data_IF_423424012614
#
_entry.id   IF_423424012614
#
_cell.length_a   1.000
_cell.length_b   1.000
_cell.length_c   1.000
_cell.angle_alpha   90.00
_cell.angle_beta   90.00
_cell.angle_gamma   90.00
#
_symmetry.space_group_name_H-M   'P 1'
#
loop_
_entity.id
_entity.type
_entity.pdbx_description
1 polymer ?
#
# COMPACT_ATOMS: atom_id res chain seq x y z
N UNK A 1 34.85 -5.43 27.75
CA UNK A 1 33.20 -5.21 27.61
C UNK A 1 33.44 -3.49 27.57
N UNK A 2 33.21 -3.04 26.38
CA UNK A 2 32.70 -1.88 25.73
C UNK A 2 31.16 -2.34 26.19
N UNK A 3 30.48 -1.12 27.18
CA UNK A 3 28.95 -0.24 27.20
C UNK A 3 28.92 0.95 26.35
N UNK A 4 28.54 0.85 25.34
CA UNK A 4 27.95 1.89 24.63
C UNK A 4 26.51 2.09 25.27
N UNK A 5 26.40 3.36 26.08
CA UNK A 5 25.06 4.35 26.80
C UNK A 5 24.29 4.86 24.88
N UNK A 6 23.41 4.81 24.69
CA UNK A 6 22.63 5.10 23.61
C UNK A 6 21.09 5.34 24.32
N UNK A 7 20.52 6.28 24.56
CA UNK A 7 19.32 6.57 25.19
C UNK A 7 18.55 5.43 26.23
N UNK A 8 19.40 6.00 27.26
CA UNK A 8 18.78 4.57 28.61
C UNK A 8 18.05 3.02 28.65
N UNK A 9 19.06 2.65 27.79
CA UNK A 9 18.62 0.80 27.42
C UNK A 9 19.78 0.48 27.02
N UNK A 10 20.11 -0.29 28.56
CA UNK A 10 21.65 -1.04 28.60
C UNK A 10 21.25 -2.51 27.72
N UNK A 11 21.87 -1.69 26.80
CA UNK A 11 22.02 -3.22 25.19
C UNK A 11 23.58 -4.19 26.09
N UNK A 12 23.24 -5.27 26.58
CA UNK A 12 24.22 -6.31 26.73
C UNK A 12 24.40 -6.96 25.36
N UNK A 13 25.32 -6.53 25.04
CA UNK A 13 25.86 -6.92 23.45
C UNK A 13 26.91 -7.92 23.66
N UNK A 14 26.74 -9.30 23.86
CA UNK A 14 27.77 -10.11 23.89
C UNK A 14 28.69 -10.03 22.78
N UNK A 15 29.70 -9.59 23.23
CA UNK A 15 31.15 -9.67 22.11
C UNK A 15 30.94 -11.09 21.94
N UNK A 16 30.34 -11.54 20.15
CA UNK A 16 31.07 -13.02 20.22
C UNK A 16 32.50 -12.62 19.70
N UNK A 17 33.35 -13.51 19.38
CA UNK A 17 34.58 -13.17 19.00
C UNK A 17 34.88 -12.71 17.89
N UNK A 18 35.49 -11.77 17.31
CA UNK A 18 35.60 -11.32 15.67
C UNK A 18 36.10 -12.08 15.34
N UNK A 19 35.37 -13.20 14.16
CA UNK A 19 35.89 -14.01 13.74
C UNK A 19 36.68 -13.19 12.46
N UNK A 20 37.93 -13.15 12.21
CA UNK A 20 38.68 -12.39 10.68
C UNK A 20 38.16 -13.56 9.71
N UNK A 21 37.48 -13.05 9.00
CA UNK A 21 36.81 -13.92 7.94
C UNK A 21 37.57 -13.11 6.95
N UNK A 22 38.35 -14.48 5.98
CA UNK A 22 38.87 -14.46 5.02
C UNK A 22 37.20 -14.10 3.73
N UNK A 23 37.06 -13.25 2.82
CA UNK A 23 36.14 -12.87 1.79
C UNK A 23 35.45 -14.05 1.05
N UNK A 24 36.69 -15.40 0.87
CA UNK A 24 35.90 -16.05 0.45
C UNK A 24 35.83 -17.27 1.23
N UNK A 25 36.19 -17.49 2.21
CA UNK A 25 35.02 -18.46 3.57
C UNK A 25 33.65 -17.56 3.43
N UNK A 26 33.41 -16.16 3.81
CA UNK A 26 32.30 -15.39 4.00
C UNK A 26 31.59 -15.25 3.35
N UNK A 27 31.78 -15.44 1.76
CA UNK A 27 31.02 -15.55 0.90
C UNK A 27 30.38 -17.07 1.00
N UNK A 28 31.16 -17.81 1.18
CA UNK A 28 30.58 -19.33 1.57
C UNK A 28 29.52 -19.18 2.58
N UNK A 29 29.70 -18.89 3.52
CA UNK A 29 28.51 -19.02 4.56
C UNK A 29 27.71 -17.95 4.45
N UNK A 30 27.70 -17.01 4.18
CA UNK A 30 27.03 -16.42 3.81
C UNK A 30 25.65 -16.64 2.72
N UNK A 31 26.23 -17.44 1.79
CA UNK A 31 25.62 -17.86 0.48
C UNK A 31 24.95 -18.84 0.93
N UNK A 32 25.12 -19.99 1.98
CA UNK A 32 24.78 -21.47 3.02
C UNK A 32 23.53 -20.64 3.63
N UNK A 33 24.16 -19.50 4.73
CA UNK A 33 22.72 -18.84 5.04
C UNK A 33 21.70 -18.42 4.28
N UNK A 34 21.94 -17.78 3.02
CA UNK A 34 20.63 -17.15 2.35
C UNK A 34 20.10 -18.47 1.96
N UNK A 35 20.70 -19.24 1.79
CA UNK A 35 19.79 -20.75 1.26
C UNK A 35 18.78 -21.07 2.61
N UNK A 36 19.54 -21.33 3.63
CA UNK A 36 18.81 -22.22 4.78
C UNK A 36 17.53 -21.07 5.20
N UNK A 37 17.79 -19.62 4.59
CA UNK A 37 17.08 -18.22 4.71
C UNK A 37 15.58 -18.10 3.62
N UNK A 38 15.60 -19.38 2.49
CA UNK A 38 15.15 -19.59 1.50
C UNK A 38 15.61 -18.93 0.33
N UNK A 39 16.05 -18.22 0.34
CA UNK A 39 16.58 -17.27 -0.76
C UNK A 39 16.65 -18.20 -1.94
N UNK A 40 16.73 -17.89 -3.14
CA UNK A 40 16.76 -18.73 -4.64
C UNK A 40 17.93 -18.29 -4.97
N UNK A 41 18.59 -19.36 -5.20
CA UNK A 41 19.53 -19.88 -6.62
C UNK A 41 20.03 -18.80 -7.23
N UNK A 42 19.43 -17.72 -8.14
CA UNK A 42 19.60 -17.02 -8.66
C UNK A 42 19.85 -15.11 -7.97
N UNK A 43 19.37 -15.37 -6.65
CA UNK A 43 18.97 -14.83 -5.59
C UNK A 43 20.27 -14.64 -5.41
N UNK A 44 20.94 -15.66 -4.54
CA UNK A 44 22.51 -15.77 -4.05
C UNK A 44 23.52 -15.82 -4.84
N UNK A 45 23.09 -16.22 -6.48
CA UNK A 45 23.81 -15.88 -7.15
C UNK A 45 24.63 -14.64 -7.94
N UNK A 46 23.17 -13.82 -7.38
CA UNK A 46 24.00 -12.18 -7.88
C UNK A 46 24.75 -11.70 -7.05
N UNK A 47 24.24 -11.93 -5.65
CA UNK A 47 25.41 -11.28 -4.32
C UNK A 47 26.52 -12.13 -4.48
N UNK A 48 26.81 -13.65 -4.76
CA UNK A 48 28.18 -14.15 -4.82
C UNK A 48 28.63 -13.25 -5.85
N UNK A 49 28.57 -13.05 -7.23
CA UNK A 49 29.10 -12.37 -7.98
C UNK A 49 29.25 -11.25 -8.01
N UNK A 50 28.83 -10.34 -6.89
CA UNK A 50 29.17 -9.16 -6.70
C UNK A 50 30.47 -9.10 -5.60
N UNK A 51 29.89 -10.08 -4.90
CA UNK A 51 31.36 -10.33 -3.63
C UNK A 51 32.39 -10.64 -4.69
N UNK A 52 32.77 -11.56 -5.28
CA UNK A 52 33.72 -11.95 -6.58
C UNK A 52 34.11 -10.95 -6.76
N UNK A 53 33.53 -10.49 -7.72
CA UNK A 53 34.37 -9.42 -9.31
C UNK A 53 34.18 -7.90 -8.49
N UNK A 54 33.61 -7.47 -7.68
CA UNK A 54 33.94 -6.41 -7.02
C UNK A 54 34.87 -6.11 -5.27
N UNK A 55 33.86 -6.58 -4.63
CA UNK A 55 34.32 -6.58 -3.19
C UNK A 55 35.92 -7.34 -3.04
N UNK A 56 36.12 -8.65 -3.34
CA UNK A 56 37.42 -9.32 -3.70
C UNK A 56 38.37 -8.68 -3.93
N UNK A 57 38.38 -8.15 -5.20
CA UNK A 57 39.58 -7.10 -6.05
C UNK A 57 39.88 -6.20 -5.10
N UNK A 58 38.89 -5.28 -4.64
CA UNK A 58 39.01 -4.05 -3.98
C UNK A 58 39.84 -4.53 -2.50
N UNK A 59 39.43 -5.67 -1.69
CA UNK A 59 39.86 -6.02 -0.66
C UNK A 59 41.82 -6.17 -0.98
N UNK A 60 41.58 -6.80 -1.91
CA UNK A 60 43.50 -7.44 -2.91
C UNK A 60 43.85 -6.11 -2.98
N UNK A 61 43.59 -5.10 -3.45
CA UNK A 61 43.86 -3.58 -3.70
C UNK A 61 44.32 -3.26 -2.37
N UNK A 62 43.52 -3.31 -1.28
CA UNK A 62 43.68 -2.67 -0.09
C UNK A 62 44.92 -3.67 0.80
N UNK A 63 45.63 -4.42 -0.05
CA UNK A 63 46.60 -5.08 1.09
C UNK A 63 45.90 -6.94 1.63
N UNK A 64 44.98 -6.89 1.88
CA UNK A 64 44.47 -7.77 2.43
C UNK A 64 42.83 -8.84 2.08
N UNK A 65 43.17 -9.75 2.36
CA UNK A 65 41.84 -10.87 1.79
C UNK A 65 40.81 -10.75 3.06
N UNK A 66 41.19 -9.98 4.11
CA UNK A 66 40.32 -10.30 5.32
C UNK A 66 39.26 -9.22 5.22
N UNK A 67 37.72 -9.37 5.61
CA UNK A 67 36.71 -8.50 5.36
C UNK A 67 36.45 -7.79 6.46
N UNK A 68 36.84 -6.73 6.76
CA UNK A 68 36.42 -5.65 7.47
C UNK A 68 35.34 -4.64 7.22
N UNK A 69 34.41 -4.16 8.75
CA UNK A 69 33.85 -3.24 8.77
C UNK A 69 33.80 -1.55 7.80
N UNK A 70 34.96 -1.32 8.20
CA UNK A 70 35.77 -0.15 7.48
C UNK A 70 35.71 -0.63 6.02
N UNK A 71 36.39 -1.12 5.53
CA UNK A 71 36.64 -1.58 4.80
C UNK A 71 35.26 -1.65 3.38
N UNK A 72 34.16 -2.81 4.03
CA UNK A 72 33.22 -2.44 3.75
C UNK A 72 32.41 -1.19 3.39
N UNK A 73 32.59 0.02 4.44
CA UNK A 73 32.44 1.14 4.34
C UNK A 73 33.12 2.07 3.33
N UNK A 74 34.70 1.52 3.12
CA UNK A 74 35.57 2.50 2.35
C UNK A 74 35.28 2.14 0.93
N UNK A 75 35.12 0.51 0.53
CA UNK A 75 34.19 0.27 -0.86
C UNK A 75 33.05 0.73 -1.23
N UNK A 76 32.23 1.18 -0.68
CA UNK A 76 31.05 1.63 -0.29
C UNK A 76 31.17 2.82 -1.06
N UNK A 77 31.91 3.87 -0.26
CA UNK A 77 32.28 5.42 -0.73
C UNK A 77 32.94 5.76 -2.29
N UNK A 78 34.07 4.57 -2.30
CA UNK A 78 34.29 4.38 -3.41
C UNK A 78 33.67 4.02 -4.88
N UNK A 79 32.65 2.98 -4.33
CA UNK A 79 31.76 2.38 -6.00
C UNK A 79 30.71 3.12 -5.95
N UNK A 80 30.11 3.91 -4.62
CA UNK A 80 28.46 4.47 -5.54
C UNK A 80 28.62 5.02 -6.37
N UNK A 81 29.61 6.50 -6.27
CA UNK A 81 29.72 7.54 -6.86
C UNK A 81 29.31 7.27 -8.55
N UNK A 82 29.93 6.47 -8.85
CA UNK A 82 30.17 6.18 -10.18
C UNK A 82 28.77 5.10 -10.51
N UNK A 83 27.59 5.05 -9.71
CA UNK A 83 26.63 3.52 -10.37
C UNK A 83 25.60 5.00 -10.53
N UNK A 84 24.38 3.98 -11.41
CA UNK A 84 23.02 4.47 -11.24
C UNK A 84 22.45 4.25 -9.65
N UNK A 85 21.51 4.87 -9.38
CA UNK A 85 20.81 4.66 -7.97
C UNK A 85 20.22 3.58 -8.13
N UNK A 86 19.91 2.62 -9.19
CA UNK A 86 19.22 1.17 -8.82
C UNK A 86 20.41 0.56 -8.87
N UNK A 87 21.42 0.50 -8.56
CA UNK A 87 22.73 -0.35 -8.63
C UNK A 87 23.51 0.37 -7.61
N UNK A 88 23.04 1.07 -6.67
CA UNK A 88 23.52 1.48 -5.55
C UNK A 88 22.88 0.98 -4.28
N UNK A 89 21.74 1.46 -4.44
CA UNK A 89 20.88 -0.02 -3.91
C UNK A 89 21.06 -0.98 -3.23
N UNK A 90 21.32 -1.93 -4.71
CA UNK A 90 21.59 -3.43 -4.76
C UNK A 90 22.93 -3.76 -4.25
N UNK A 91 24.40 -2.67 -4.22
CA UNK A 91 25.25 -3.15 -3.95
C UNK A 91 25.44 -2.60 -2.59
N UNK A 92 24.73 -1.81 -1.76
CA UNK A 92 24.59 -1.51 -0.25
C UNK A 92 23.93 -2.62 0.38
N UNK A 93 23.21 -3.05 0.16
CA UNK A 93 22.36 -4.77 0.02
C UNK A 93 23.10 -5.59 0.11
N UNK A 94 24.04 -6.06 -0.94
CA UNK A 94 25.19 -6.64 -1.05
C UNK A 94 26.44 -6.63 0.33
N UNK A 95 26.86 -5.61 0.52
CA UNK A 95 27.54 -5.16 1.51
C UNK A 95 27.09 -5.42 3.11
N UNK A 96 25.82 -5.16 3.35
CA UNK A 96 24.57 -5.02 4.47
C UNK A 96 24.75 -6.93 4.58
N UNK A 97 24.82 -7.83 4.11
CA UNK A 97 24.78 -8.83 4.04
C UNK A 97 25.45 -9.52 4.73
N UNK A 98 27.28 -9.18 4.12
CA UNK A 98 28.43 -9.50 4.48
C UNK A 98 28.25 -8.73 6.02
N UNK A 99 28.47 -7.67 6.17
CA UNK A 99 28.22 -6.99 7.73
C UNK A 99 27.27 -7.99 8.78
N UNK A 100 26.23 -8.38 8.11
CA UNK A 100 25.29 -8.25 9.50
C UNK A 100 25.96 -9.67 9.80
N UNK A 101 26.23 -10.90 8.56
CA UNK A 101 27.26 -12.02 8.96
C UNK A 101 28.23 -12.10 9.85
N UNK A 102 28.94 -10.94 9.60
CA UNK A 102 30.13 -10.60 10.60
C UNK A 102 30.13 -10.48 12.10
N UNK A 103 28.68 -9.54 12.15
CA UNK A 103 28.35 -9.27 13.49
C UNK A 103 27.49 -10.38 14.12
N UNK A 104 26.31 -10.24 13.38
CA UNK A 104 25.39 -11.61 13.94
C UNK A 104 25.43 -13.35 13.81
N UNK A 105 26.36 -13.60 12.65
CA UNK A 105 26.21 -14.97 12.13
C UNK A 105 24.83 -14.93 11.61
N UNK A 106 24.04 -14.22 10.74
CA UNK A 106 23.14 -14.07 10.50
C UNK A 106 23.07 -13.22 9.10
N UNK A 107 21.79 -13.15 8.52
CA UNK A 107 21.48 -12.23 7.45
C UNK A 107 20.98 -11.84 7.50
N UNK A 108 20.43 -10.37 7.12
CA UNK A 108 19.84 -9.62 7.94
C UNK A 108 18.27 -9.41 7.24
N UNK A 109 17.06 -9.77 8.32
CA UNK A 109 15.67 -9.75 7.71
C UNK A 109 15.52 -8.62 7.03
N UNK A 110 15.11 -8.76 5.97
CA UNK A 110 14.31 -7.53 5.38
C UNK A 110 13.19 -7.06 6.16
N UNK A 111 13.31 -6.19 7.24
CA UNK A 111 12.29 -5.34 7.72
C UNK A 111 11.93 -4.28 6.67
N UNK A 112 10.87 -4.15 6.35
CA UNK A 112 10.11 -2.87 5.56
C UNK A 112 10.83 -1.83 6.61
N UNK A 113 11.28 -0.53 6.31
CA UNK A 113 11.35 0.47 6.63
C UNK A 113 10.20 1.02 6.84
N UNK A 114 9.84 0.88 7.75
CA UNK A 114 8.45 1.84 8.22
C UNK A 114 8.94 3.15 8.22
N UNK A 115 8.49 4.17 7.91
CA UNK A 115 8.61 5.37 8.26
C UNK A 115 8.68 5.76 9.97
N UNK A 116 8.78 5.85 10.43
CA UNK A 116 8.77 6.33 12.01
C UNK A 116 8.59 8.10 12.21
N UNK A 117 6.88 8.01 12.06
CA UNK A 117 6.28 9.01 12.20
C UNK A 117 6.45 9.56 13.76
N UNK A 118 7.41 10.71 14.56
CA UNK A 118 7.69 10.59 15.65
C UNK A 118 7.03 11.64 15.95
N UNK A 119 5.91 12.13 17.24
CA UNK A 119 5.34 13.13 17.82
C UNK A 119 6.41 13.36 18.89
N UNK A 120 7.05 14.70 18.76
CA UNK A 120 7.87 15.24 19.55
C UNK A 120 7.68 16.14 20.52
N UNK A 121 8.05 16.33 21.25
CA UNK A 121 7.60 18.09 22.35
C UNK A 121 6.30 17.97 22.92
N UNK A 122 6.00 18.97 23.79
CA UNK A 122 4.81 19.01 24.35
C UNK A 122 3.97 19.01 23.65
N UNK A 123 3.62 19.09 22.16
CA UNK A 123 2.40 18.66 21.27
C UNK A 123 2.27 17.39 21.39
N UNK A 124 3.42 17.30 20.68
CA UNK A 124 3.53 15.22 20.83
C UNK A 124 3.09 14.53 21.65
N UNK A 125 3.08 15.02 22.59
CA UNK A 125 2.51 13.58 23.84
C UNK A 125 0.89 14.24 23.94
N UNK A 126 0.37 15.53 23.75
CA UNK A 126 -1.19 15.60 23.26
C UNK A 126 -1.78 14.74 22.30
N UNK A 127 -0.81 14.92 20.63
CA UNK A 127 -1.08 13.82 19.95
C UNK A 127 -1.01 12.58 20.28
N UNK A 128 -0.46 11.87 20.89
CA UNK A 128 0.45 10.76 21.29
C UNK A 128 -0.84 10.40 22.41
N UNK A 129 -1.56 11.26 23.40
CA UNK A 129 -2.70 10.62 24.00
C UNK A 129 -3.87 11.22 22.63
N UNK A 130 -3.92 11.38 21.76
CA UNK A 130 -4.89 11.89 20.62
C UNK A 130 -4.95 10.19 20.18
N UNK A 131 -3.59 9.76 19.66
CA UNK A 131 -3.88 8.65 19.23
C UNK A 131 -4.32 7.02 19.83
N UNK A 132 -4.14 7.22 21.38
CA UNK A 132 -4.59 6.13 22.08
C UNK A 132 -5.86 6.35 22.40
N UNK A 133 -6.44 7.63 22.54
CA UNK A 133 -7.84 7.80 22.43
C UNK A 133 -8.07 7.22 21.75
N UNK A 134 -8.00 7.49 19.88
CA UNK A 134 -8.79 7.14 18.58
C UNK A 134 -7.98 5.00 18.71
N UNK A 135 -7.34 4.66 19.49
CA UNK A 135 -7.46 3.21 19.40
C UNK A 135 -8.10 2.76 20.59
N UNK A 136 -8.40 3.25 21.32
CA UNK A 136 -9.79 3.14 22.63
C UNK A 136 -11.06 2.48 21.76
N UNK A 137 -11.02 4.14 20.87
CA UNK A 137 -12.23 3.34 20.50
C UNK A 137 -12.69 2.73 18.90
N UNK A 138 -11.28 1.43 19.09
CA UNK A 138 -11.16 0.53 17.97
C UNK A 138 -11.30 1.15 16.39
N UNK A 139 -10.67 2.41 15.65
CA UNK A 139 -10.45 2.54 14.63
C UNK A 139 -9.31 1.88 13.88
N UNK A 140 -9.19 1.26 12.93
CA UNK A 140 -8.58 0.65 11.93
C UNK A 140 -7.28 1.33 12.13
N UNK A 141 -6.54 0.70 12.38
CA UNK A 141 -5.22 0.69 12.24
C UNK A 141 -4.32 1.57 11.13
N UNK A 142 -5.14 1.60 10.21
CA UNK A 142 -4.31 2.22 9.00
C UNK A 142 -4.59 3.80 8.87
N UNK A 143 -6.06 4.14 9.69
CA UNK A 143 -6.61 5.46 9.64
C UNK A 143 -5.68 6.07 11.21
N UNK A 144 -5.70 5.32 12.10
CA UNK A 144 -4.66 5.97 13.18
C UNK A 144 -2.86 5.88 12.47
N UNK A 145 -2.65 5.26 11.53
CA UNK A 145 -1.35 5.83 11.14
C UNK A 145 -0.85 6.80 10.51
N UNK A 146 -2.66 7.14 9.64
CA UNK A 146 -2.87 8.28 8.53
C UNK A 146 -2.54 9.22 9.43
N UNK A 147 -3.22 9.41 10.59
CA UNK A 147 -3.30 10.22 11.86
C UNK A 147 -2.22 10.96 12.20
N UNK A 148 -1.59 9.55 12.88
CA UNK A 148 0.14 9.63 13.35
C UNK A 148 1.18 10.52 11.95
N UNK A 149 0.62 10.21 11.32
CA UNK A 149 1.46 10.72 10.02
C UNK A 149 1.71 12.49 9.74
N UNK A 150 0.03 12.49 9.30
CA UNK A 150 -0.44 13.88 9.45
C UNK A 150 0.10 14.73 10.44
N UNK A 151 -0.23 14.44 11.92
CA UNK A 151 0.43 15.20 13.24
C UNK A 151 1.88 14.92 13.12
N UNK A 152 2.39 14.51 12.65
CA UNK A 152 3.60 14.36 12.91
C UNK A 152 4.68 15.76 11.61
N UNK A 153 3.97 15.35 10.66
CA UNK A 153 4.01 16.74 9.64
C UNK A 153 3.55 18.07 10.09
N UNK A 154 2.41 18.02 10.88
CA UNK A 154 2.57 19.42 11.57
C UNK A 154 2.89 19.83 12.57
N UNK A 155 3.33 18.70 13.59
CA UNK A 155 4.13 19.14 14.95
C UNK A 155 5.77 19.62 14.22
N UNK A 156 6.14 18.72 13.15
CA UNK A 156 7.45 18.93 12.54
C UNK A 156 7.56 20.56 11.97
N UNK A 157 6.55 21.16 11.56
CA UNK A 157 6.44 22.60 11.02
C UNK A 157 6.62 23.35 12.05
N UNK A 158 5.69 23.18 12.93
CA UNK A 158 5.54 24.14 14.18
C UNK A 158 6.91 23.72 14.49
N UNK A 159 7.31 23.15 14.80
CA UNK A 159 9.08 22.72 15.56
C UNK A 159 9.92 23.42 14.75
N UNK A 160 9.83 23.42 13.74
CA UNK A 160 10.91 24.54 12.74
C UNK A 160 10.82 25.97 12.76
N UNK A 161 9.47 26.62 13.37
CA UNK A 161 9.08 27.62 13.95
C UNK A 161 9.20 27.88 15.08
N UNK A 162 10.01 27.43 16.05
CA UNK A 162 10.13 27.09 17.27
C UNK A 162 8.98 26.72 17.93
N UNK A 163 8.43 26.45 18.07
CA UNK A 163 7.01 26.36 18.39
C UNK A 163 6.80 24.48 18.58
N UNK A 164 6.99 24.34 20.63
CA UNK A 164 6.93 22.98 20.71
C UNK A 164 5.29 22.94 22.40
N UNK A 165 5.09 23.87 22.49
CA UNK A 165 3.60 23.74 22.89
C UNK A 165 2.39 24.23 22.36
N UNK A 166 1.34 23.70 23.04
CA UNK A 166 0.53 23.28 22.18
C UNK A 166 -0.35 25.26 22.22
N UNK A 167 -0.05 25.76 23.14
CA UNK A 167 -0.78 27.23 23.83
C UNK A 167 -0.12 28.45 22.65
N UNK A 168 1.35 28.10 21.75
CA UNK A 168 2.20 28.72 21.21
C UNK A 168 1.40 28.54 19.83
N UNK A 169 0.60 27.46 19.08
CA UNK A 169 -0.48 27.03 18.33
C UNK A 169 -1.30 28.57 17.59
N UNK A 170 -0.95 29.14 16.52
CA UNK A 170 -1.95 30.57 16.05
C UNK A 170 -2.72 29.64 15.07
N UNK A 171 -3.81 29.74 14.77
CA UNK A 171 -4.84 30.27 13.88
C UNK A 171 -4.18 30.10 12.46
N UNK A 172 -3.28 30.51 12.20
CA UNK A 172 -2.45 30.64 10.83
C UNK A 172 -1.90 29.55 10.56
N UNK A 173 -1.24 29.20 11.66
CA UNK A 173 -0.04 27.73 11.48
C UNK A 173 -1.36 26.42 10.99
N UNK A 174 -2.76 26.96 11.65
CA UNK A 174 -3.57 25.42 11.44
C UNK A 174 -3.82 25.92 10.25
N UNK A 175 -4.20 27.04 9.46
CA UNK A 175 -4.90 27.58 8.11
C UNK A 175 -3.67 27.20 7.08
N UNK A 176 -2.31 27.65 7.21
CA UNK A 176 -1.01 27.27 6.49
C UNK A 176 -1.17 25.78 6.54
N UNK A 177 -1.13 25.04 7.25
CA UNK A 177 -1.24 23.42 7.21
C UNK A 177 -2.01 22.92 6.45
N UNK A 178 -3.44 23.17 6.30
CA UNK A 178 -4.99 22.80 5.60
C UNK A 178 -4.78 23.56 3.89
N UNK A 179 -3.63 24.70 3.99
CA UNK A 179 -3.83 25.28 2.78
C UNK A 179 -3.10 24.40 1.61
N UNK A 180 -2.20 23.11 1.91
CA UNK A 180 -1.14 22.50 0.91
C UNK A 180 -2.11 21.56 0.09
N UNK A 181 -2.27 21.69 -0.65
CA UNK A 181 -3.28 20.70 -2.05
C UNK A 181 -2.99 19.76 -2.03
N UNK A 182 -1.77 18.88 -1.68
CA UNK A 182 -1.61 17.18 -1.61
C UNK A 182 -2.30 16.74 -0.02
N UNK A 183 -2.82 16.13 -0.28
CA UNK A 183 -3.84 15.50 0.63
C UNK A 183 -4.68 16.28 1.41
N UNK A 184 -5.29 17.43 0.99
CA UNK A 184 -6.39 18.49 1.72
C UNK A 184 -7.06 17.60 2.59
N UNK A 185 -7.78 16.60 1.49
CA UNK A 185 -8.80 16.00 2.57
C UNK A 185 -8.64 15.26 3.78
N UNK A 186 -7.55 14.46 3.68
CA UNK A 186 -6.88 13.86 4.43
C UNK A 186 -6.05 14.52 6.19
N UNK A 187 -5.40 16.00 5.72
CA UNK A 187 -5.05 16.86 6.53
C UNK A 187 -6.13 17.59 7.38
N UNK A 188 -7.42 18.09 6.69
CA UNK A 188 -8.67 18.81 7.21
C UNK A 188 -9.44 17.40 8.21
N UNK A 189 -9.49 16.10 7.51
CA UNK A 189 -9.80 15.13 8.71
C UNK A 189 -9.15 14.98 9.83
N UNK A 190 -7.73 14.77 10.04
CA UNK A 190 -6.96 14.36 11.05
C UNK A 190 -7.14 16.07 11.64
N UNK A 191 -7.05 16.98 11.35
CA UNK A 191 -7.17 18.42 12.17
C UNK A 191 -8.34 18.78 12.96
N UNK A 192 -9.24 18.63 12.32
CA UNK A 192 -10.68 18.12 12.68
C UNK A 192 -10.47 17.62 14.03
N UNK A 193 -10.05 16.45 13.27
CA UNK A 193 -10.22 14.99 14.82
C UNK A 193 -9.92 15.43 16.10
N UNK A 194 -8.68 16.08 15.80
CA UNK A 194 -7.61 16.50 16.86
C UNK A 194 -8.15 17.76 17.81
N UNK A 195 -8.33 18.83 16.57
CA UNK A 195 -8.73 19.74 17.37
C UNK A 195 -10.73 19.22 18.28
N UNK A 196 -11.10 18.30 17.72
CA UNK A 196 -12.53 17.67 18.81
C UNK A 196 -11.68 17.00 19.97
N UNK A 197 -10.71 16.50 20.02
CA UNK A 197 -10.13 16.00 21.25
C UNK A 197 -9.51 16.88 22.06
N UNK A 198 -8.71 18.01 21.52
CA UNK A 198 -8.19 18.93 22.15
C UNK A 198 -9.47 19.93 23.11
N UNK A 199 -10.47 20.34 22.24
CA UNK A 199 -11.78 20.73 23.06
C UNK A 199 -12.40 20.47 23.38
N UNK A 200 -12.67 18.18 23.93
CA UNK A 200 -13.10 17.43 24.99
C UNK A 200 -12.09 17.73 25.99
N UNK A 201 -10.91 17.37 26.01
CA UNK A 201 -10.08 16.68 27.23
C UNK A 201 -8.79 18.08 27.48
N UNK A 202 -8.52 19.06 26.79
CA UNK A 202 -7.34 20.35 26.93
C UNK A 202 -8.22 21.68 26.74
N UNK A 203 -9.31 21.93 27.84
CA UNK A 203 -10.57 23.28 27.83
C UNK A 203 -8.91 24.21 27.43
N UNK A 204 -8.50 24.38 28.28
CA UNK A 204 -6.69 25.25 28.71
C UNK A 204 -6.52 25.58 27.49
N UNK A 205 -6.21 24.78 26.12
CA UNK A 205 -5.41 25.20 25.38
C UNK A 205 -6.33 25.88 23.99
N UNK A 206 -5.62 26.76 23.30
CA UNK A 206 -6.48 27.29 22.29
C UNK A 206 -6.99 25.76 21.28
N UNK A 207 -8.24 26.12 20.65
CA UNK A 207 -9.29 25.55 20.16
C UNK A 207 -9.60 26.28 19.00
N UNK A 208 -9.17 25.84 17.77
CA UNK A 208 -9.61 26.02 16.42
C UNK A 208 -10.28 25.27 15.35
N UNK A 209 -11.21 24.35 16.28
CA UNK A 209 -12.42 23.18 15.35
C UNK A 209 -13.38 24.55 15.02
N UNK A 210 -14.03 25.59 14.77
CA UNK A 210 -14.63 26.62 14.40
C UNK A 210 -13.74 26.81 12.99
N UNK A 211 -12.24 26.70 12.83
CA UNK A 211 -12.36 26.48 11.36
C UNK A 211 -12.55 25.60 10.42
N UNK A 212 -13.16 24.44 10.92
CA UNK A 212 -13.81 23.60 10.42
C UNK A 212 -14.97 23.06 9.73
N UNK A 213 -15.94 24.49 10.61
CA UNK A 213 -17.38 24.93 10.03
C UNK A 213 -17.55 25.32 8.84
N UNK A 214 -16.21 26.44 8.41
CA UNK A 214 -16.58 27.44 7.58
C UNK A 214 -15.65 26.61 6.71
N UNK A 215 -14.70 25.74 6.52
CA UNK A 215 -14.32 24.64 5.32
C UNK A 215 -14.43 23.96 5.17
N UNK A 216 -15.64 23.99 4.29
CA UNK A 216 -16.48 22.61 3.31
C UNK A 216 -15.12 21.98 2.32
N UNK A 217 -14.72 20.58 2.65
CA UNK A 217 -14.51 19.64 1.92
C UNK A 217 -15.11 19.89 1.03
N UNK A 218 -15.66 19.98 -0.13
CA UNK A 218 -16.50 19.46 -1.52
C UNK A 218 -15.73 18.00 -1.83
N UNK A 219 -16.16 17.00 -1.39
CA UNK A 219 -15.23 16.02 -2.45
C UNK A 219 -15.72 15.90 -3.83
N UNK A 220 -14.76 16.31 -4.55
CA UNK A 220 -15.03 16.51 -5.94
C UNK A 220 -15.30 15.22 -6.61
N UNK A 221 -16.86 15.42 -6.94
CA UNK A 221 -17.61 13.96 -7.12
C UNK A 221 -17.00 13.28 -8.43
N UNK A 222 -16.26 12.45 -8.74
CA UNK A 222 -15.46 11.70 -9.74
C UNK A 222 -17.02 10.27 -10.29
N UNK A 223 -17.45 10.85 -11.58
CA UNK A 223 -17.94 9.30 -11.47
C UNK A 223 -17.32 8.23 -11.60
N UNK A 224 -17.61 7.25 -11.51
CA UNK A 224 -16.57 6.02 -11.41
C UNK A 224 -15.96 5.54 -12.20
N UNK A 225 -15.11 5.49 -12.44
CA UNK A 225 -14.36 4.56 -13.79
C UNK A 225 -14.50 3.08 -14.10
N UNK A 226 -15.61 3.02 -14.33
CA UNK A 226 -15.67 1.07 -15.15
C UNK A 226 -15.16 1.07 -16.79
N UNK A 227 -15.05 -0.20 -16.79
CA UNK A 227 -14.43 -1.26 -18.11
C UNK A 227 -15.75 -2.25 -17.99
N UNK A 228 -16.02 -1.72 -19.84
CA UNK A 228 -17.05 -2.95 -20.15
C UNK A 228 -16.37 -4.43 -20.16
N UNK A 229 -17.76 -5.23 -20.58
CA UNK A 229 -17.82 -6.53 -20.28
C UNK A 229 -16.11 -6.91 -21.12
N UNK A 230 -16.36 -6.47 -22.12
CA UNK A 230 -15.38 -6.75 -23.14
C UNK A 230 -14.13 -6.41 -22.94
N UNK A 231 -13.83 -4.82 -22.38
CA UNK A 231 -12.46 -4.71 -22.13
C UNK A 231 -12.26 -5.58 -20.54
N UNK A 232 -13.00 -6.12 -19.67
CA UNK A 232 -12.65 -6.71 -19.04
C UNK A 232 -12.07 -8.51 -19.11
N UNK A 233 -13.07 -8.50 -19.98
CA UNK A 233 -12.50 -9.92 -20.85
C UNK A 233 -11.45 -9.75 -21.51
N UNK A 234 -10.90 -8.58 -22.31
CA UNK A 234 -9.47 -8.44 -22.99
C UNK A 234 -8.41 -8.06 -21.51
N UNK A 235 -8.80 -7.67 -20.65
CA UNK A 235 -7.87 -7.37 -19.53
C UNK A 235 -7.38 -9.28 -19.23
N UNK A 236 -8.48 -9.38 -18.53
CA UNK A 236 -8.37 -11.10 -17.99
C UNK A 236 -7.40 -11.97 -19.07
N UNK A 237 -7.56 -11.97 -20.65
CA UNK A 237 -7.18 -12.61 -21.49
C UNK A 237 -5.23 -12.28 -21.40
N UNK A 238 -5.03 -10.64 -21.14
CA UNK A 238 -4.20 -10.14 -21.13
C UNK A 238 -2.99 -10.51 -21.05
N UNK A 239 -2.91 -11.42 -19.74
CA UNK A 239 -2.30 -11.94 -18.52
C UNK A 239 -1.68 -13.46 -18.72
N UNK A 240 -0.08 -13.16 -19.21
CA UNK A 240 0.04 -14.65 -19.25
C UNK A 240 0.40 -15.06 -17.97
N UNK A 241 0.20 -16.52 -18.27
CA UNK A 241 -0.18 -17.58 -17.75
C UNK A 241 1.36 -18.83 -17.10
N UNK A 242 2.13 -18.61 -18.02
CA UNK A 242 3.14 -19.55 -18.08
C UNK A 242 4.45 -19.59 -16.97
N UNK A 243 3.94 -18.37 -16.15
CA UNK A 243 5.10 -18.24 -14.80
C UNK A 243 4.25 -18.19 -13.77
N UNK A 244 4.51 -18.55 -12.63
CA UNK A 244 3.86 -18.79 -11.06
C UNK A 244 3.27 -17.05 -10.96
N UNK A 245 4.23 -15.81 -11.70
CA UNK A 245 3.34 -14.70 -10.72
C UNK A 245 2.51 -14.46 -11.70
N UNK A 246 2.33 -14.65 -12.59
CA UNK A 246 1.07 -14.63 -13.65
C UNK A 246 -0.13 -15.26 -13.31
N UNK A 247 0.31 -16.51 -12.79
CA UNK A 247 -0.70 -16.91 -12.21
C UNK A 247 -1.70 -16.64 -11.44
N UNK A 248 -0.44 -15.78 -10.47
CA UNK A 248 -0.86 -15.39 -8.90
C UNK A 248 -2.00 -13.89 -9.50
N UNK A 249 -1.51 -13.33 -10.41
CA UNK A 249 -2.14 -11.83 -10.91
C UNK A 249 -3.51 -12.51 -11.38
N UNK A 250 -3.11 -13.42 -12.39
CA UNK A 250 -4.43 -13.47 -12.91
C UNK A 250 -5.50 -14.16 -11.71
N UNK A 251 -5.29 -15.22 -11.12
CA UNK A 251 -6.07 -15.32 -10.08
C UNK A 251 -6.70 -14.47 -8.95
N UNK A 252 -5.17 -13.50 -8.77
CA UNK A 252 -6.45 -12.35 -7.71
C UNK A 252 -7.24 -11.35 -8.86
N UNK A 253 -6.89 -10.92 -9.72
CA UNK A 253 -7.32 -10.35 -10.98
C UNK A 253 -9.08 -10.73 -11.08
N UNK A 254 -9.15 -12.36 -11.23
CA UNK A 254 -10.76 -13.03 -11.56
C UNK A 254 -11.27 -12.30 -9.86
N UNK A 255 -10.71 -13.24 -9.02
CA UNK A 255 -11.26 -12.56 -7.52
C UNK A 255 -11.37 -11.02 -7.54
N UNK A 256 -11.15 -10.30 -8.40
CA UNK A 256 -11.54 -8.50 -8.51
C UNK A 256 -12.90 -8.46 -9.60
N UNK A 257 -12.44 -8.91 -10.67
CA UNK A 257 -13.15 -8.86 -11.60
C UNK A 257 -14.67 -9.47 -11.67
N UNK A 258 -14.82 -10.62 -11.14
CA UNK A 258 -15.83 -11.82 -11.34
C UNK A 258 -16.34 -11.72 -9.53
N UNK A 259 -15.79 -11.48 -8.42
CA UNK A 259 -16.49 -11.67 -7.46
C UNK A 259 -16.12 -10.75 -6.78
N UNK A 260 -15.51 -9.22 -7.25
CA UNK A 260 -15.77 -8.05 -6.79
C UNK A 260 -15.14 -7.65 -5.61
N UNK A 261 -14.38 -8.60 -4.95
CA UNK A 261 -13.27 -8.90 -4.06
C UNK A 261 -12.59 -7.22 -3.42
N UNK A 262 -12.58 -7.15 -2.62
CA UNK A 262 -11.13 -5.73 -1.72
C UNK A 262 -9.78 -6.60 -1.92
N UNK A 263 -9.23 -5.50 -2.75
CA UNK A 263 -7.78 -6.40 -2.54
C UNK A 263 -7.55 -6.59 -1.50
N UNK A 264 -7.90 -5.69 -0.23
CA UNK A 264 -7.38 -6.56 1.32
C UNK A 264 -8.05 -7.44 1.65
N UNK A 265 -9.28 -7.76 1.03
CA UNK A 265 -9.62 -9.34 1.12
C UNK A 265 -8.82 -10.50 0.69
N UNK A 266 -8.76 -10.20 -0.74
CA UNK A 266 -7.70 -10.96 -1.83
C UNK A 266 -6.65 -11.73 -1.02
N UNK A 267 -6.04 -10.64 -0.81
CA UNK A 267 -4.72 -10.61 -0.45
C UNK A 267 -4.75 -11.25 1.30
N UNK A 268 -5.33 -11.52 2.11
CA UNK A 268 -6.09 -11.80 3.43
C UNK A 268 -6.77 -13.20 3.27
N UNK A 269 -6.97 -13.60 2.09
CA UNK A 269 -7.82 -14.89 1.35
C UNK A 269 -6.72 -16.40 2.31
N UNK A 270 -7.77 -16.75 3.18
CA UNK A 270 -6.61 -18.18 3.52
C UNK A 270 -7.67 -19.41 2.96
N UNK A 271 -6.89 -20.39 2.96
CA UNK A 271 -7.18 -21.84 2.49
C UNK A 271 -8.65 -22.17 3.26
N UNK A 272 -8.66 -21.98 4.55
CA UNK A 272 -9.83 -22.26 5.06
C UNK A 272 -11.44 -21.59 4.91
N UNK A 273 -10.89 -20.31 4.15
CA UNK A 273 -12.38 -19.72 3.39
C UNK A 273 -13.17 -19.93 2.38
N UNK A 274 -11.97 -21.43 1.62
CA UNK A 274 -12.27 -21.78 0.64
C UNK A 274 -13.09 -23.46 0.63
N UNK A 275 -14.15 -23.25 1.01
CA UNK A 275 -14.90 -24.23 0.50
C UNK A 275 -14.88 -24.80 -0.52
N UNK A 276 -14.34 -25.76 -0.77
CA UNK A 276 -13.89 -26.91 -2.63
C UNK A 276 -15.08 -27.12 -2.80
N UNK A 277 -15.91 -28.34 -1.27
CA UNK A 277 -16.64 -29.47 -1.60
C UNK A 277 -18.27 -28.84 -1.84
N UNK A 278 -18.33 -27.52 -1.22
CA UNK A 278 -19.96 -26.52 -1.31
C UNK A 278 -19.74 -25.39 -2.36
N UNK A 279 -18.16 -25.71 -3.26
CA UNK A 279 -17.85 -24.22 -4.49
C UNK A 279 -18.57 -22.91 -3.47
N UNK A 280 -17.85 -22.46 -2.32
CA UNK A 280 -17.96 -20.80 -1.90
C UNK A 280 -16.89 -20.98 -0.94
N UNK A 281 -16.69 -19.14 -1.15
CA UNK A 281 -16.00 -18.52 -0.44
C UNK A 281 -16.54 -18.14 0.57
N UNK A 282 -15.80 -18.04 1.64
CA UNK A 282 -16.26 -17.20 2.60
C UNK A 282 -15.27 -16.33 4.00
N UNK A 283 -15.63 -15.21 4.24
CA UNK A 283 -14.83 -14.35 4.64
C UNK A 283 -15.31 -13.34 5.11
N UNK A 284 -14.52 -13.24 6.23
CA UNK A 284 -14.92 -11.65 7.17
C UNK A 284 -14.45 -10.58 6.35
N UNK A 285 -14.86 -9.23 6.08
CA UNK A 285 -13.92 -8.43 4.96
C UNK A 285 -13.20 -7.44 6.14
N UNK A 286 -11.64 -7.08 5.62
CA UNK A 286 -11.02 -6.67 6.54
C UNK A 286 -11.42 -5.70 6.61
N UNK A 287 -12.15 -4.38 6.00
CA UNK A 287 -12.41 -3.10 5.68
C UNK A 287 -13.72 -2.98 6.68
N UNK A 288 -14.83 -3.10 6.32
CA UNK A 288 -15.98 -3.77 6.94
C UNK A 288 -16.44 -4.67 8.28
N UNK A 289 -15.87 -5.32 8.26
CA UNK A 289 -16.30 -6.24 9.06
C UNK A 289 -17.56 -7.19 9.06
N UNK A 290 -18.12 -7.27 7.99
CA UNK A 290 -18.91 -7.88 7.25
C UNK A 290 -18.33 -9.44 7.03
N UNK A 291 -19.09 -10.07 7.30
CA UNK A 291 -19.53 -11.26 6.61
C UNK A 291 -19.95 -11.41 5.18
N UNK A 292 -19.11 -11.93 4.61
CA UNK A 292 -19.49 -11.98 3.03
C UNK A 292 -19.27 -14.17 2.44
N UNK A 293 -20.61 -13.95 1.70
CA UNK A 293 -20.41 -15.67 1.47
C UNK A 293 -20.74 -15.48 -0.40
N UNK A 294 -19.73 -15.51 -0.93
CA UNK A 294 -19.82 -15.77 -2.76
C UNK A 294 -19.75 -17.18 -3.41
N UNK A 295 -20.43 -17.36 -4.07
CA UNK A 295 -19.78 -18.56 -4.92
C UNK A 295 -18.55 -18.59 -5.53
N UNK A 296 -17.70 -19.85 -5.35
CA UNK A 296 -16.53 -19.81 -5.92
C UNK A 296 -16.67 -20.82 -7.77
N UNK A 297 -16.82 -19.34 -8.29
CA UNK A 297 -16.93 -19.44 -10.13
C UNK A 297 -16.28 -20.48 -10.75
N UNK A 298 -16.31 -21.33 -11.93
CA UNK A 298 -15.41 -22.74 -12.07
C UNK A 298 -14.26 -21.93 -12.37
N UNK A 299 -13.93 -20.89 -13.23
CA UNK A 299 -12.57 -19.92 -13.82
C UNK A 299 -12.18 -19.19 -12.53
N UNK A 300 -12.56 -19.15 -12.00
CA UNK A 300 -11.79 -18.65 -10.69
C UNK A 300 -11.49 -19.79 -9.56
N UNK A 301 -12.11 -20.72 -9.49
CA UNK A 301 -11.40 -21.87 -8.40
C UNK A 301 -10.31 -22.54 -9.66
N UNK A 302 -10.13 -22.60 -10.94
CA UNK A 302 -9.16 -23.40 -11.47
C UNK A 302 -7.70 -22.52 -11.59
N UNK A 303 -8.15 -21.00 -11.83
CA UNK A 303 -7.14 -20.37 -11.38
C UNK A 303 -6.50 -20.04 -9.92
N UNK A 304 -7.04 -20.34 -9.23
CA UNK A 304 -6.83 -20.02 -7.79
C UNK A 304 -5.79 -21.37 -7.85
N UNK A 305 -6.89 -23.03 -8.24
CA UNK A 305 -5.60 -24.10 -8.00
C UNK A 305 -4.56 -24.40 -9.32
N UNK A 306 -4.83 -23.63 -10.07
CA UNK A 306 -3.40 -23.31 -11.37
C UNK A 306 -1.95 -22.45 -10.53
N UNK A 307 -2.86 -21.63 -9.89
CA UNK A 307 -1.39 -20.73 -8.92
C UNK A 307 -1.04 -21.70 -7.67
N UNK A 308 -2.01 -22.29 -6.64
CA UNK A 308 -1.13 -23.10 -5.86
C UNK A 308 -0.15 -23.95 -6.20
N UNK A 309 -0.78 -25.00 -7.51
CA UNK A 309 0.33 -25.99 -7.76
C UNK A 309 1.73 -25.01 -8.10
N UNK A 310 2.15 -23.90 -8.49
CA UNK A 310 3.25 -23.50 -8.47
C UNK A 310 3.74 -22.49 -7.23
N UNK A 311 2.89 -22.01 -5.99
CA UNK A 311 2.88 -21.71 -5.11
C UNK A 311 4.24 -21.65 -3.95
N UNK A 312 4.86 -20.57 -4.02
CA UNK A 312 6.16 -21.13 -3.36
C UNK A 312 5.53 -21.35 -1.85
N UNK A 313 6.59 -22.80 -1.42
CA UNK A 313 6.17 -23.24 0.27
C UNK A 313 6.94 -22.49 1.26
N UNK A 314 6.03 -21.90 2.15
CA UNK A 314 5.94 -21.13 3.18
C UNK A 314 4.86 -21.84 4.35
N UNK A 315 5.17 -20.95 5.76
CA UNK A 315 4.31 -21.44 7.03
C UNK A 315 3.04 -19.80 6.82
N UNK A 316 2.61 -19.57 5.98
CA UNK A 316 1.41 -18.63 5.66
C UNK A 316 0.39 -18.92 5.44
N UNK A 317 -0.77 -19.01 6.13
CA UNK A 317 -2.16 -19.38 5.59
C UNK A 317 -2.76 -18.86 4.89
N UNK A 318 -2.17 -17.63 4.32
CA UNK A 318 -2.65 -17.22 3.26
C UNK A 318 -2.49 -17.25 1.98
N UNK A 319 -3.74 -17.38 1.18
CA UNK A 319 -3.54 -18.01 -0.62
C UNK A 319 -2.36 -17.36 -1.58
N UNK A 320 -2.49 -16.29 -1.34
CA UNK A 320 -1.26 -15.04 -1.89
C UNK A 320 -0.15 -14.68 -1.02
N UNK A 321 1.25 -15.30 -1.92
CA UNK A 321 1.87 -15.06 -1.09
C UNK A 321 3.35 -14.21 -1.92
N UNK A 322 4.42 -13.63 -1.61
CA UNK A 322 5.33 -12.85 -2.46
C UNK A 322 6.30 -14.17 -3.38
N UNK A 323 6.72 -13.90 -3.90
CA UNK A 323 7.50 -14.99 -4.96
C UNK A 323 9.22 -14.35 -4.48
N UNK A 324 10.07 -13.59 -3.86
CA UNK A 324 10.85 -12.73 -3.67
C UNK A 324 10.96 -13.09 -2.00
N UNK A 325 11.97 -13.28 -1.46
CA UNK A 325 12.59 -13.98 -0.43
C UNK A 325 12.50 -12.52 0.92
N UNK A 326 11.98 -12.35 1.76
CA UNK A 326 11.61 -13.25 1.99
C UNK A 326 9.88 -13.43 2.13
N UNK A 327 9.58 -14.93 1.76
CA UNK A 327 8.40 -15.38 1.30
C UNK A 327 7.15 -14.91 2.24
N UNK A 328 6.45 -14.06 1.97
CA UNK A 328 5.90 -13.46 3.11
C UNK A 328 4.06 -13.40 2.73
N UNK A 329 2.93 -13.58 3.43
CA UNK A 329 1.61 -13.03 2.72
C UNK A 329 2.11 -11.82 1.88
N UNK A 330 1.53 -11.68 0.58
CA UNK A 330 1.36 -10.43 0.28
C UNK A 330 0.89 -9.12 0.65
N UNK A 331 1.75 -8.08 0.64
CA UNK A 331 0.60 -6.52 1.04
C UNK A 331 -0.25 -5.58 -0.22
N UNK A 332 -1.03 -5.24 0.43
CA UNK A 332 -2.23 -4.64 -0.75
C UNK A 332 -1.67 -3.96 -1.75
N UNK A 333 -0.56 -3.34 -1.63
CA UNK A 333 0.10 -2.25 -2.37
C UNK A 333 0.96 -3.09 -3.67
N UNK A 334 1.83 -4.14 -3.17
CA UNK A 334 2.09 -5.01 -4.14
C UNK A 334 1.16 -5.45 -5.20
N UNK A 335 -0.30 -6.13 -4.17
CA UNK A 335 -1.48 -7.22 -5.02
C UNK A 335 -1.84 -6.00 -5.84
N UNK A 336 -1.94 -4.70 -5.54
CA UNK A 336 -2.96 -3.93 -6.25
C UNK A 336 -1.92 -3.32 -7.77
N UNK A 337 -0.90 -2.98 -7.20
CA UNK A 337 -0.03 -2.75 -8.31
C UNK A 337 0.21 -3.94 -9.67
N UNK A 338 0.12 -5.35 -9.35
CA UNK A 338 0.03 -6.43 -10.16
C UNK A 338 -1.27 -5.94 -11.08
N UNK A 339 -1.93 -6.10 -10.03
CA UNK A 339 -3.60 -5.89 -11.18
C UNK A 339 -3.49 -4.36 -12.05
N UNK A 340 -2.67 -3.80 -11.58
CA UNK A 340 -3.08 -1.95 -12.37
C UNK A 340 -1.99 -2.64 -13.39
N UNK A 341 -0.79 -3.17 -13.15
CA UNK A 341 0.09 -3.29 -14.24
C UNK A 341 -0.52 -4.23 -16.04
N UNK A 342 -1.00 -5.62 -15.41
CA UNK A 342 -2.13 -6.16 -16.37
C UNK A 342 -3.19 -5.00 -16.71
N UNK A 343 -4.00 -4.24 -16.52
CA UNK A 343 -4.63 -2.94 -16.81
C UNK A 343 -3.93 -2.72 -17.77
N UNK A 344 -2.66 -1.63 -17.66
CA UNK A 344 -1.96 -1.29 -18.22
C UNK A 344 -1.78 -1.72 -19.20
N UNK A 345 -0.90 -3.05 -19.20
CA UNK A 345 -0.43 -3.91 -20.22
C UNK A 345 -1.50 -4.78 -21.71
N UNK A 346 -2.41 -4.76 -20.95
CA UNK A 346 -3.39 -5.31 -21.68
C UNK A 346 -4.02 -4.38 -23.17
N UNK A 347 -4.08 -3.91 -23.36
CA UNK A 347 -3.64 -2.21 -24.69
C UNK A 347 -5.05 -2.01 -24.42
N UNK A 348 -5.85 -2.27 -23.51
CA UNK A 348 -7.46 -1.51 -23.51
C UNK A 348 -6.84 -0.13 -23.34
N UNK A 349 -7.62 1.05 -23.48
CA UNK A 349 -7.57 2.74 -23.96
C UNK A 349 -7.63 3.02 -22.38
N UNK A 350 -6.46 3.34 -21.46
CA UNK A 350 -6.26 4.00 -20.47
C UNK A 350 -6.51 5.50 -19.89
N UNK A 351 -6.66 6.20 -21.05
CA UNK A 351 -6.29 7.75 -21.23
C UNK A 351 -7.11 8.20 -19.69
N UNK A 352 -6.88 8.65 -19.06
CA UNK A 352 -7.34 9.60 -18.05
C UNK A 352 -8.04 8.41 -16.72
N UNK A 353 -8.02 7.00 -17.20
CA UNK A 353 -8.88 6.28 -16.44
C UNK A 353 -8.09 5.81 -14.98
N UNK A 354 -8.80 5.19 -13.97
CA UNK A 354 -8.03 4.67 -12.78
C UNK A 354 -7.83 3.21 -13.39
N UNK A 355 -7.22 2.82 -13.03
CA UNK A 355 -6.50 1.29 -13.35
C UNK A 355 -6.04 0.69 -12.25
N UNK A 356 -7.02 -0.26 -11.44
CA UNK A 356 -6.49 -1.58 -10.27
C UNK A 356 -7.67 -2.28 -10.13
N UNK A 357 -7.58 -2.56 -8.45
CA UNK A 357 -8.46 -3.75 -8.40
C UNK A 357 -9.83 -2.91 -8.14
N UNK A 358 -9.94 -1.73 -6.96
CA UNK A 358 -11.59 -0.76 -7.39
C UNK A 358 -12.24 -0.96 -9.01
N UNK A 359 -11.38 -0.37 -9.62
CA UNK A 359 -12.02 -0.33 -10.92
C UNK A 359 -12.86 -1.19 -11.79
N UNK A 360 -11.85 -3.37 -11.64
CA UNK A 360 -12.39 -3.84 -11.74
C UNK A 360 -14.11 -4.31 -11.09
N UNK A 361 -13.91 -4.03 -9.60
CA UNK A 361 -14.89 -4.04 -8.50
C UNK A 361 -15.98 -3.56 -8.67
N UNK A 362 -15.72 -1.66 -9.23
CA UNK A 362 -16.73 -1.02 -9.91
C UNK A 362 -17.29 -1.50 -11.08
N UNK A 363 -16.87 -1.78 -12.31
CA UNK A 363 -17.14 -2.62 -13.47
C UNK A 363 -18.28 -3.71 -13.10
N UNK A 364 -18.09 -4.62 -12.14
CA UNK A 364 -18.73 -5.90 -11.84
C UNK A 364 -20.25 -5.14 -11.57
N UNK A 365 -20.04 -3.97 -10.20
CA UNK A 365 -21.36 -3.66 -9.56
C UNK A 365 -21.84 -2.87 -10.81
N UNK A 366 -21.53 -2.30 -11.96
CA UNK A 366 -22.21 -1.36 -12.70
C UNK A 366 -22.94 -2.50 -14.13
N UNK A 367 -22.29 -3.61 -13.85
CA UNK A 367 -22.99 -4.75 -14.86
C UNK A 367 -23.78 -5.71 -14.04
N UNK A 368 -23.57 -5.96 -13.02
CA UNK A 368 -24.70 -6.46 -12.09
C UNK A 368 -26.26 -5.19 -12.69
N UNK A 369 -26.14 -4.03 -12.36
CA UNK A 369 -27.03 -3.01 -12.21
C UNK A 369 -27.60 -2.80 -13.77
N UNK A 370 -26.75 -2.79 -14.96
CA UNK A 370 -27.05 -2.96 -15.94
C UNK A 370 -27.61 -4.60 -16.66
N UNK A 371 -27.65 -5.05 -15.62
CA UNK A 371 -28.04 -6.58 -15.87
C UNK A 371 -29.77 -6.87 -14.53
N UNK A 372 -30.01 -5.65 -14.29
CA UNK A 372 -31.29 -5.50 -13.28
C UNK A 372 -31.13 -5.99 -12.43
N UNK A 373 -30.23 -6.26 -11.41
CA UNK A 373 -29.87 -6.61 -10.33
C UNK A 373 -30.30 -5.55 -9.66
N UNK A 374 -31.36 -5.50 -8.37
CA UNK A 374 -31.44 -4.73 -7.16
C UNK A 374 -29.82 -4.50 -6.65
N UNK A 375 -30.10 -2.51 -6.12
CA UNK A 375 -29.34 -2.23 -5.27
C UNK A 375 -28.71 -3.17 -3.94
N UNK A 376 -30.24 -3.18 -3.18
CA UNK A 376 -29.74 -4.27 -1.88
C UNK A 376 -28.74 -5.35 -2.47
N UNK A 377 -29.32 -6.39 -3.48
CA UNK A 377 -28.73 -7.45 -3.90
C UNK A 377 -26.90 -7.09 -3.87
N UNK A 378 -26.54 -5.90 -4.57
CA UNK A 378 -25.31 -5.60 -5.36
C UNK A 378 -24.55 -4.84 -3.85
N UNK A 379 -25.05 -4.44 -3.02
CA UNK A 379 -24.80 -4.06 -1.74
C UNK A 379 -24.35 -4.89 -1.13
N UNK A 380 -25.04 -6.22 -0.76
CA UNK A 380 -25.21 -7.16 -0.08
C UNK A 380 -23.94 -8.07 -0.53
N UNK A 381 -23.85 -8.25 -2.24
CA UNK A 381 -22.94 -9.13 -2.44
C UNK A 381 -21.72 -8.45 -2.53
N UNK A 382 -21.24 -7.12 -2.41
CA UNK A 382 -19.94 -6.63 -2.50
C UNK A 382 -19.94 -6.28 -0.83
N UNK A 383 -20.85 -7.04 0.41
CA UNK A 383 -20.33 -6.30 1.24
C UNK A 383 -20.27 -5.06 1.85
N UNK A 384 -21.27 -4.39 1.79
CA UNK A 384 -21.36 -2.70 1.79
C UNK A 384 -21.67 -2.30 3.21
N UNK A 385 -21.24 -1.28 3.74
CA UNK A 385 -21.83 -1.05 5.41
C UNK A 385 -23.59 -0.15 5.06
N UNK A 386 -23.33 0.19 4.32
CA UNK A 386 -24.72 1.06 3.45
C UNK A 386 -24.85 1.45 2.50
N UNK A 387 -26.13 1.59 2.18
CA UNK A 387 -26.70 1.83 0.34
C UNK A 387 -25.61 3.06 -0.27
N UNK A 388 -25.44 3.94 0.51
CA UNK A 388 -24.81 5.23 -0.20
C UNK A 388 -23.65 4.95 -1.16
N UNK A 389 -23.05 3.87 -0.16
CA UNK A 389 -21.72 3.41 -1.27
C UNK A 389 -22.30 2.73 -2.71
N UNK A 390 -23.62 2.33 -2.61
CA UNK A 390 -24.32 1.78 -3.58
C UNK A 390 -24.80 2.55 -4.33
N UNK A 391 -25.26 3.77 -4.02
CA UNK A 391 -25.68 4.73 -5.14
C UNK A 391 -24.46 5.74 -5.90
N UNK A 392 -23.34 5.35 -5.50
CA UNK A 392 -22.20 5.97 -6.63
C UNK A 392 -22.38 4.64 -7.71
N UNK A 393 -23.15 3.68 -7.97
CA UNK A 393 -23.19 2.99 -8.90
C UNK A 393 -24.24 3.48 -10.01
N UNK A 394 -25.58 4.10 -9.13
CA UNK A 394 -26.81 4.58 -10.05
C UNK A 394 -26.49 5.51 -11.11
N UNK A 395 -24.99 6.83 -10.45
CA UNK A 395 -24.34 8.16 -11.09
C UNK A 395 -24.18 7.39 -12.56
N UNK A 396 -23.93 5.92 -12.84
CA UNK A 396 -22.90 5.61 -13.93
C UNK A 396 -24.39 5.09 -14.68
N UNK A 397 -25.70 4.49 -14.51
CA UNK A 397 -26.75 4.01 -15.37
C UNK A 397 -27.29 5.14 -16.13
N UNK A 398 -25.95 5.98 -17.19
CA UNK A 398 -26.72 6.34 -18.13
C UNK A 398 -28.23 5.71 -18.72
N UNK A 399 -28.40 4.77 -18.99
CA UNK A 399 -29.66 4.38 -19.25
C UNK A 399 -30.93 4.41 -18.83
N UNK A 400 -30.61 3.84 -17.18
CA UNK A 400 -31.82 4.49 -16.40
C UNK A 400 -32.35 6.18 -16.37
N UNK A 401 -31.27 6.61 -16.55
CA UNK A 401 -31.47 8.14 -16.38
C UNK A 401 -32.22 8.50 -17.51
N UNK A 402 -31.71 8.54 -18.57
CA UNK A 402 -32.35 8.34 -19.97
C UNK A 402 -33.96 8.11 -19.80
N UNK A 403 -33.81 6.95 -19.07
CA UNK A 403 -35.51 6.79 -19.15
C UNK A 403 -36.42 7.54 -18.36
N UNK A 404 -35.72 8.48 -17.46
CA UNK A 404 -35.77 9.39 -16.79
C UNK A 404 -36.18 11.29 -17.58
N UNK A 405 -35.79 10.73 -18.34
CA UNK A 405 -35.32 12.22 -19.32
C UNK A 405 -36.78 12.46 -19.76
N UNK A 406 -37.71 13.80 -19.27
CA UNK A 406 -38.83 14.43 -20.11
C UNK A 406 -38.28 14.88 -21.91
N UNK A 407 -38.89 14.52 -22.53
CA UNK A 407 -38.80 14.88 -23.61
C UNK A 407 -38.74 16.66 -23.54
N UNK A 408 -37.34 17.28 -23.86
CA UNK A 408 -37.42 18.28 -24.57
C UNK A 408 -37.94 19.06 -25.65
N UNK A 409 -39.43 19.46 -25.34
CA UNK A 409 -40.08 19.98 -26.17
C UNK A 409 -39.19 20.76 -27.21
N UNK A 410 -39.80 20.77 -28.61
CA UNK A 410 -38.84 21.17 -29.55
C UNK A 410 -38.93 22.80 -29.20
N UNK A 411 -37.42 23.25 -29.48
CA UNK A 411 -37.63 24.68 -29.40
C UNK A 411 -37.59 24.95 -30.73
N UNK A 412 -38.32 26.01 -31.20
CA UNK A 412 -38.71 26.85 -32.06
C UNK A 412 -37.30 27.41 -32.61
N UNK A 413 -37.07 27.09 -34.23
CA UNK A 413 -35.87 27.78 -34.77
C UNK A 413 -35.69 28.73 -34.37
N UNK A 414 -36.59 30.18 -34.23
CA UNK A 414 -36.50 31.25 -34.20
C UNK A 414 -35.90 32.29 -32.49
N UNK A 415 -35.98 30.87 -31.74
CA UNK A 415 -35.06 31.08 -30.13
C UNK A 415 -33.62 31.15 -30.78
N UNK A 416 -32.93 30.40 -31.24
CA UNK A 416 -31.71 30.66 -30.98
C UNK A 416 -30.88 31.82 -32.34
N UNK A 417 -31.63 32.18 -32.49
CA UNK A 417 -31.73 33.70 -33.86
C UNK A 417 -31.70 34.86 -33.20
N UNK A 418 -33.05 34.69 -32.30
CA UNK A 418 -33.37 35.85 -30.89
C UNK A 418 -31.91 36.53 -30.33
N UNK A 419 -31.24 35.13 -30.09
CA UNK A 419 -30.58 35.43 -28.81
C UNK A 419 -28.99 35.64 -29.49
N UNK A 420 -28.16 34.90 -30.58
CA UNK A 420 -27.20 36.11 -31.40
C UNK A 420 -26.17 34.66 -31.02
N UNK A 421 -26.48 33.91 -30.84
CA UNK A 421 -25.20 32.28 -30.08
C UNK A 421 -24.66 32.43 -28.88
N UNK A 422 -25.25 33.68 -28.34
CA UNK A 422 -24.53 34.02 -26.64
C UNK A 422 -24.74 33.51 -25.88
N UNK A 423 -25.32 32.32 -25.94
CA UNK A 423 -26.17 31.57 -24.60
C UNK A 423 -25.31 30.42 -24.30
N UNK A 424 -23.82 29.95 -25.01
CA UNK A 424 -22.94 29.34 -24.62
C UNK A 424 -21.84 29.82 -24.86
N UNK A 425 -21.69 30.96 -24.26
CA UNK A 425 -20.13 31.36 -23.78
C UNK A 425 -19.68 31.28 -22.93
#
# INVERSE_FOLDING_TARGET
MLSIFIHGIIFKCKIMDVYDYTIDDLIVKCSEKMKESGYSQSCISVHTVRWKLHVKPFLSKNGTNIYSHDLGRKFLMEKLPSLSPASRKRFKRSIRILESYVLTGNIPKHTPHTPTFLLTGGIGVIAQDFINYKLKQRRQLTTIENYRRLLSYFITSLNIKGKDNITQISESDVLEFLGVKESHYYRYTAMHQFYDFIGKFHPDAPNYSYLFEFIHHQPREKLPIIYTKEEVKIIESSVSRSGATGKRTYAMLLLASRLGLRISDIVGLKFYNIDWDKSFIRLKQAKTGNPIELPLLVEVGEAVIAYLKVRPQCKCDEVFVTHTCPITKMNRSGAARLISQAILKSGVDNAGRKHGPHSMRFSLASRMLEQGTTLPTISESLGHNGYDVTMNYLRIDIHAINRCMLDVPPVKDDFYEQQNGTFFL
#
